data_IF_233099799548
#
_entry.id   IF_233099799548
#
_cell.length_a   1.000
_cell.length_b   1.000
_cell.length_c   1.000
_cell.angle_alpha   90.00
_cell.angle_beta   90.00
_cell.angle_gamma   90.00
#
_symmetry.space_group_name_H-M   'P 1'
#
loop_
_entity.id
_entity.type
_entity.pdbx_description
1 polymer ?
#
# COMPACT_ATOMS: atom_id res chain seq x y z
N UNK A 1 21.22 26.41 4.18
CA UNK A 1 20.08 25.77 5.07
C UNK A 1 18.77 26.62 4.96
N UNK A 2 17.81 25.97 4.85
CA UNK A 2 16.29 26.36 4.77
C UNK A 2 15.54 25.44 5.71
N UNK A 3 14.73 26.55 6.31
CA UNK A 3 13.90 25.09 7.54
C UNK A 3 12.54 25.92 7.26
N UNK A 4 11.44 24.82 6.57
CA UNK A 4 10.29 25.04 5.75
C UNK A 4 9.55 24.97 7.09
N UNK A 5 8.70 26.44 7.54
CA UNK A 5 8.01 26.86 8.59
C UNK A 5 6.56 26.49 8.50
N UNK A 6 6.19 25.59 7.13
CA UNK A 6 4.62 25.09 7.37
C UNK A 6 5.04 23.71 8.26
N UNK A 7 3.71 23.75 9.05
CA UNK A 7 3.81 22.69 9.44
C UNK A 7 3.01 21.50 8.88
N UNK A 8 3.67 20.55 8.80
CA UNK A 8 3.51 19.08 8.27
C UNK A 8 2.98 18.37 8.87
N UNK A 9 1.49 17.28 8.69
CA UNK A 9 1.23 16.72 9.39
C UNK A 9 1.05 15.32 9.10
N UNK A 10 0.35 14.49 10.09
CA UNK A 10 0.60 12.99 9.44
C UNK A 10 -1.19 12.92 10.07
N UNK A 11 -1.59 11.45 9.96
CA UNK A 11 -3.02 11.22 10.41
C UNK A 11 -3.54 11.29 11.45
N UNK A 12 -2.97 10.95 12.40
CA UNK A 12 -3.02 11.36 13.67
C UNK A 12 -3.08 12.76 14.19
N UNK A 13 -3.02 13.48 13.07
CA UNK A 13 -2.96 15.18 13.76
C UNK A 13 -4.19 15.96 13.29
N UNK A 14 -4.89 15.20 12.39
CA UNK A 14 -6.22 15.49 11.66
C UNK A 14 -7.51 14.28 12.22
N UNK A 15 -8.49 14.98 12.31
CA UNK A 15 -10.18 13.99 12.06
C UNK A 15 -10.52 14.90 10.96
N UNK A 16 -11.66 14.18 9.93
CA UNK A 16 -12.80 14.47 9.45
C UNK A 16 -13.81 14.79 9.55
N UNK A 17 -14.10 16.28 9.43
CA UNK A 17 -15.30 17.24 10.06
C UNK A 17 -16.25 16.28 9.48
N UNK A 18 -17.33 15.86 10.02
CA UNK A 18 -18.63 15.49 9.85
C UNK A 18 -19.28 16.85 9.15
N UNK A 19 -20.39 16.26 7.83
CA UNK A 19 -20.81 17.25 7.14
C UNK A 19 -22.56 16.76 6.78
N UNK A 20 -23.78 17.43 6.74
CA UNK A 20 -24.74 16.88 6.27
C UNK A 20 -24.75 16.16 5.12
N UNK A 21 -25.68 14.95 5.08
CA UNK A 21 -25.51 14.26 3.90
C UNK A 21 -26.90 13.59 3.61
N UNK A 22 -27.23 13.15 2.73
CA UNK A 22 -28.54 12.70 2.12
C UNK A 22 -28.38 11.21 1.99
N UNK A 23 -27.34 10.55 2.32
CA UNK A 23 -27.19 9.10 2.18
C UNK A 23 -27.53 8.49 3.92
N UNK A 24 -28.53 7.49 3.53
CA UNK A 24 -29.08 6.50 4.75
C UNK A 24 -28.43 5.88 5.14
N UNK A 25 -27.64 5.18 4.85
CA UNK A 25 -27.10 4.02 4.49
C UNK A 25 -25.66 3.57 3.58
N UNK A 26 -24.93 3.15 4.59
CA UNK A 26 -23.03 2.36 3.91
C UNK A 26 -23.51 1.69 2.77
N UNK A 27 -24.88 1.24 2.56
CA UNK A 27 -25.00 0.33 1.42
C UNK A 27 -25.12 1.29 -0.18
N UNK A 28 -25.54 2.28 -0.02
CA UNK A 28 -25.55 3.70 -1.00
C UNK A 28 -24.04 3.89 -1.36
N UNK A 29 -22.81 3.73 -0.91
CA UNK A 29 -21.35 3.75 -1.07
C UNK A 29 -20.77 2.98 -1.99
N UNK A 30 -20.41 3.41 -2.96
CA UNK A 30 -19.76 2.82 -4.28
C UNK A 30 -18.05 3.04 -3.96
N UNK A 31 -17.64 2.44 -3.54
CA UNK A 31 -15.56 2.18 -3.30
C UNK A 31 -14.74 1.85 -4.33
N UNK A 32 -16.01 1.38 -5.58
CA UNK A 32 -15.14 1.23 -7.00
C UNK A 32 -14.47 2.50 -7.44
N UNK A 33 -13.30 2.56 -8.12
CA UNK A 33 -12.67 3.83 -8.70
C UNK A 33 -12.44 3.39 -10.00
N UNK A 34 -12.29 3.64 -11.21
CA UNK A 34 -12.19 3.46 -12.75
C UNK A 34 -10.65 4.93 -13.02
N UNK A 35 -9.42 4.59 -13.12
CA UNK A 35 -8.47 5.05 -13.56
C UNK A 35 -8.25 5.12 -15.36
N UNK A 36 -7.87 5.86 -16.09
CA UNK A 36 -6.90 6.29 -16.71
C UNK A 36 -5.67 6.51 -16.73
N UNK A 37 -4.72 5.87 -17.88
CA UNK A 37 -3.24 6.03 -17.14
C UNK A 37 -2.95 6.72 -18.70
N UNK A 38 -2.26 7.84 -18.81
CA UNK A 38 -2.21 9.37 -19.65
C UNK A 38 -0.40 8.57 -20.21
N UNK A 39 -0.12 8.06 -19.43
CA UNK A 39 1.73 7.37 -20.15
C UNK A 39 1.54 5.82 -20.44
N UNK A 40 0.10 5.15 -20.84
CA UNK A 40 0.29 3.78 -21.46
C UNK A 40 -0.18 4.52 -22.44
N UNK A 41 0.42 3.53 -23.84
CA UNK A 41 0.26 3.74 -25.16
C UNK A 41 -0.03 2.60 -25.93
N UNK A 42 -1.47 2.19 -25.71
CA UNK A 42 -1.59 1.04 -26.83
C UNK A 42 -0.86 0.61 -28.46
N UNK A 43 -1.31 -0.13 -28.53
CA UNK A 43 -0.30 -0.39 -30.19
C UNK A 43 -1.31 -0.04 -31.23
N UNK A 44 -2.18 0.55 -31.32
CA UNK A 44 -3.82 0.65 -31.92
C UNK A 44 -4.47 1.61 -31.01
N UNK A 45 -4.36 3.37 -31.12
CA UNK A 45 -4.78 4.36 -30.60
C UNK A 45 -6.32 4.03 -31.03
N UNK A 46 -6.98 3.66 -32.24
CA UNK A 46 -8.43 3.76 -32.57
C UNK A 46 -9.15 2.98 -31.99
N UNK A 47 -8.64 1.27 -31.54
CA UNK A 47 -9.31 0.36 -31.38
C UNK A 47 -9.89 0.55 -29.72
N UNK A 48 -10.77 0.62 -29.77
CA UNK A 48 -11.33 0.52 -28.46
C UNK A 48 -11.34 -0.26 -26.79
N UNK A 49 -10.84 -1.83 -27.54
CA UNK A 49 -10.48 -2.87 -26.61
C UNK A 49 -9.02 -2.73 -26.42
N UNK A 50 -8.39 -2.01 -26.94
CA UNK A 50 -6.69 -1.53 -26.87
C UNK A 50 -6.88 -0.39 -25.84
N UNK A 51 -7.63 0.51 -25.63
CA UNK A 51 -7.79 1.59 -24.85
C UNK A 51 -8.31 0.94 -23.76
N UNK A 52 -9.08 0.23 -23.75
CA UNK A 52 -9.44 -0.60 -22.11
C UNK A 52 -8.58 -1.47 -21.54
N UNK A 53 -7.54 -1.67 -22.05
CA UNK A 53 -6.39 -2.26 -21.44
C UNK A 53 -6.02 -1.58 -20.44
N UNK A 54 -5.47 -0.03 -20.87
CA UNK A 54 -5.08 0.98 -19.70
C UNK A 54 -5.83 1.95 -18.86
N UNK A 55 -6.99 0.47 -18.86
CA UNK A 55 -7.81 0.69 -17.69
C UNK A 55 -7.62 -0.02 -16.24
N UNK A 56 -7.73 0.76 -14.81
CA UNK A 56 -8.07 0.04 -14.12
C UNK A 56 -9.32 0.47 -13.55
N UNK A 57 -9.77 -0.55 -12.73
CA UNK A 57 -11.45 -1.02 -12.38
C UNK A 57 -11.30 -1.71 -10.75
N UNK A 58 -11.76 -0.95 -9.70
CA UNK A 58 -11.86 -1.55 -8.49
C UNK A 58 -11.62 -0.89 -7.41
N UNK A 59 -11.48 -1.87 -5.99
CA UNK A 59 -11.69 -1.19 -5.04
C UNK A 59 -9.43 -0.98 -4.68
N UNK A 60 -9.40 0.83 -4.73
CA UNK A 60 -7.63 1.13 -5.22
C UNK A 60 -7.79 0.76 -3.86
N UNK A 61 -7.88 -0.42 -2.81
CA UNK A 61 -6.64 -0.27 -1.70
C UNK A 61 -5.43 -1.82 -2.24
N UNK A 62 -4.28 -1.26 -1.77
CA UNK A 62 -3.36 -2.45 -2.18
C UNK A 62 -2.86 -3.05 -1.08
N UNK A 63 -2.71 -4.42 -1.64
CA UNK A 63 -1.39 -5.02 -0.31
C UNK A 63 -0.27 -4.76 -0.75
N UNK A 64 0.93 -4.09 -0.19
CA UNK A 64 2.62 -4.17 0.03
C UNK A 64 2.81 -5.06 -0.56
N UNK A 65 3.98 -5.12 -1.60
CA UNK A 65 5.23 -5.86 -1.78
C UNK A 65 6.26 -6.20 -1.04
N UNK A 66 5.66 -6.43 0.45
CA UNK A 66 6.49 -7.12 1.41
C UNK A 66 6.01 -8.74 1.71
N UNK A 67 7.40 -9.15 2.44
CA UNK A 67 7.56 -10.57 2.85
C UNK A 67 5.93 -10.69 3.84
N UNK A 68 5.14 -11.69 3.81
CA UNK A 68 3.93 -11.78 4.63
C UNK A 68 2.94 -10.50 4.59
N UNK A 69 2.76 -10.28 3.50
CA UNK A 69 1.92 -9.37 2.59
C UNK A 69 1.71 -9.43 1.23
N UNK A 70 2.43 -8.99 0.37
CA UNK A 70 2.57 -9.53 -0.98
C UNK A 70 2.84 -10.55 -1.96
N UNK A 71 1.84 -11.38 -1.32
CA UNK A 71 2.28 -12.68 -1.94
C UNK A 71 0.96 -13.42 -2.72
N UNK A 72 1.08 -13.93 -3.72
CA UNK A 72 0.50 -14.48 -4.68
C UNK A 72 -0.87 -15.15 -3.65
N UNK A 73 -1.00 -15.74 -2.65
CA UNK A 73 -2.13 -16.41 -2.28
C UNK A 73 -2.65 -14.84 -1.84
N UNK A 74 -2.54 -14.03 -1.37
CA UNK A 74 -3.17 -12.38 -0.98
C UNK A 74 -3.67 -11.90 -2.21
N UNK A 75 -2.78 -11.99 -3.27
CA UNK A 75 -3.36 -11.26 -4.48
C UNK A 75 -4.26 -12.21 -5.15
N UNK A 76 -4.54 -13.65 -4.65
CA UNK A 76 -5.11 -14.68 -5.45
C UNK A 76 -6.86 -13.90 -4.57
N UNK A 77 -6.34 -14.15 -3.44
CA UNK A 77 -7.63 -13.85 -2.33
C UNK A 77 -8.60 -12.97 -2.43
N UNK A 78 -7.36 -11.09 -2.54
CA UNK A 78 -8.03 -10.28 -2.39
C UNK A 78 -8.60 -9.57 -3.69
N UNK A 79 -7.96 -9.95 -4.82
CA UNK A 79 -8.83 -9.69 -6.07
C UNK A 79 -10.32 -10.30 -6.63
N UNK A 80 -10.83 -11.53 -5.87
CA UNK A 80 -12.02 -11.64 -5.38
C UNK A 80 -12.95 -10.25 -5.35
N UNK A 81 -12.05 -9.75 -4.74
CA UNK A 81 -13.05 -8.31 -4.08
C UNK A 81 -12.59 -7.15 -4.93
N UNK A 82 -12.12 -7.62 -6.11
CA UNK A 82 -10.95 -6.23 -6.76
C UNK A 82 -10.69 -5.31 -5.90
N UNK A 83 -10.01 -5.95 -5.24
CA UNK A 83 -8.58 -5.40 -4.11
C UNK A 83 -7.45 -5.98 -4.69
N UNK A 84 -6.02 -4.92 -5.20
CA UNK A 84 -4.82 -5.07 -5.74
C UNK A 84 -3.57 -5.33 -4.56
N UNK A 85 -2.97 -6.26 -5.31
CA UNK A 85 -2.06 -6.61 -4.69
C UNK A 85 -0.36 -5.89 -5.09
N UNK A 86 0.43 -5.58 -4.75
CA UNK A 86 1.60 -5.34 -5.27
C UNK A 86 2.62 -6.73 -4.80
N UNK A 87 2.98 -7.68 -6.06
CA UNK A 87 3.56 -8.89 -5.27
C UNK A 87 5.44 -8.35 -4.72
N UNK A 88 6.02 -9.23 -3.46
CA UNK A 88 7.03 -9.04 -3.43
C UNK A 88 8.28 -9.19 -4.23
N UNK A 89 8.86 -8.86 -4.49
CA UNK A 89 10.04 -9.27 -5.40
C UNK A 89 11.00 -10.00 -5.42
N UNK A 90 11.18 -10.60 -4.60
CA UNK A 90 11.53 -11.88 -4.44
C UNK A 90 11.81 -13.47 -4.53
N UNK A 91 10.03 -13.38 -5.68
CA UNK A 91 9.59 -14.82 -6.56
C UNK A 91 10.48 -14.80 -7.32
N UNK A 92 10.37 -15.80 -7.67
CA UNK A 92 11.42 -16.36 -8.92
C UNK A 92 10.75 -16.28 -10.27
N UNK A 93 11.69 -16.16 -11.71
CA UNK A 93 10.85 -15.93 -12.88
C UNK A 93 9.97 -17.65 -12.79
N UNK A 94 10.16 -18.48 -12.96
CA UNK A 94 9.03 -19.27 -12.85
C UNK A 94 8.10 -19.73 -11.88
N UNK A 95 8.14 -18.82 -11.02
CA UNK A 95 6.93 -18.91 -9.92
C UNK A 95 5.99 -18.13 -10.40
N UNK A 96 6.62 -16.84 -10.96
CA UNK A 96 5.39 -15.89 -11.48
C UNK A 96 5.08 -15.86 -12.70
N UNK A 97 6.00 -16.30 -13.60
CA UNK A 97 5.37 -17.04 -15.18
C UNK A 97 3.88 -18.07 -15.03
N UNK A 98 4.48 -18.89 -13.55
CA UNK A 98 3.12 -19.73 -13.33
C UNK A 98 1.62 -19.60 -12.97
N UNK A 99 2.27 -18.35 -11.87
CA UNK A 99 1.04 -17.30 -11.23
C UNK A 99 0.53 -16.51 -12.45
N UNK A 100 1.35 -15.88 -13.64
CA UNK A 100 0.59 -14.72 -14.53
C UNK A 100 -0.21 -16.24 -15.38
N UNK A 101 -0.03 -16.96 -15.75
CA UNK A 101 -0.55 -17.66 -16.89
C UNK A 101 -1.75 -18.86 -16.13
N UNK A 102 -1.46 -19.46 -14.98
CA UNK A 102 -2.67 -20.21 -14.36
C UNK A 102 -4.01 -19.01 -14.44
N UNK A 103 -4.41 -17.83 -15.29
CA UNK A 103 -5.48 -17.34 -15.21
C UNK A 103 -6.66 -18.40 -15.23
N UNK A 104 -7.03 -19.55 -15.10
CA UNK A 104 -7.82 -20.32 -16.05
C UNK A 104 -9.25 -20.23 -14.99
N UNK A 105 -9.54 -19.69 -14.28
CA UNK A 105 -11.23 -20.18 -13.63
C UNK A 105 -11.66 -19.00 -13.24
N UNK A 106 -11.94 -18.26 -14.47
CA UNK A 106 -12.74 -17.29 -14.83
C UNK A 106 -12.39 -15.84 -13.85
N UNK A 107 -11.17 -15.46 -12.89
CA UNK A 107 -11.30 -14.80 -12.02
C UNK A 107 -10.09 -14.01 -12.89
N UNK A 108 -10.14 -12.55 -13.54
CA UNK A 108 -8.93 -12.59 -13.70
C UNK A 108 -8.20 -11.68 -12.59
N UNK A 109 -7.43 -12.35 -12.03
CA UNK A 109 -6.71 -12.34 -10.77
C UNK A 109 -5.61 -10.60 -11.59
N UNK A 110 -5.00 -11.05 -12.67
CA UNK A 110 -3.79 -10.04 -13.39
C UNK A 110 -4.16 -9.08 -13.06
N UNK A 111 -5.60 -8.36 -13.40
CA UNK A 111 -6.34 -7.33 -13.14
C UNK A 111 -5.55 -6.16 -12.34
N UNK A 112 -5.51 -7.16 -10.88
CA UNK A 112 -5.46 -6.49 -9.78
C UNK A 112 -4.21 -6.78 -9.29
N UNK A 113 -3.50 -6.93 -9.78
CA UNK A 113 -1.42 -7.50 -9.41
C UNK A 113 -0.65 -6.49 -10.44
N UNK A 114 0.92 -6.48 -9.72
CA UNK A 114 1.55 -5.42 -10.09
C UNK A 114 2.97 -6.74 -9.61
N UNK A 115 3.81 -7.12 -10.60
CA UNK A 115 5.18 -7.59 -10.26
C UNK A 115 5.42 -6.54 -9.47
N UNK A 116 6.46 -6.83 -8.53
CA UNK A 116 7.45 -5.74 -8.51
C UNK A 116 9.07 -5.68 -8.47
N UNK A 117 9.82 -5.21 -9.01
CA UNK A 117 11.06 -5.16 -9.78
C UNK A 117 11.22 -3.66 -9.19
N UNK A 118 12.75 -3.84 -8.76
CA UNK A 118 14.06 -2.77 -8.60
C UNK A 118 14.99 -2.48 -9.54
N UNK A 119 15.75 -1.59 -9.94
CA UNK A 119 16.63 -1.16 -10.46
C UNK A 119 17.78 -1.83 -11.18
N UNK A 120 18.25 -3.12 -10.95
CA UNK A 120 19.19 -3.88 -11.17
C UNK A 120 19.33 -4.15 -12.42
N UNK A 121 20.10 -4.52 -13.21
CA UNK A 121 20.35 -5.13 -14.73
C UNK A 121 19.05 -6.20 -14.62
N UNK A 122 19.53 -7.34 -13.75
CA UNK A 122 19.06 -8.44 -12.88
C UNK A 122 17.52 -8.67 -12.81
N UNK A 123 16.97 -6.91 -11.93
CA UNK A 123 15.65 -7.01 -12.31
C UNK A 123 15.16 -6.88 -13.37
N UNK A 124 15.46 -6.05 -14.46
CA UNK A 124 15.49 -5.56 -15.68
C UNK A 124 15.08 -7.21 -16.80
N UNK A 125 16.01 -7.60 -16.21
CA UNK A 125 15.95 -9.25 -17.23
C UNK A 125 14.91 -9.72 -16.75
N UNK A 126 14.53 -10.14 -15.20
CA UNK A 126 13.67 -10.99 -14.77
C UNK A 126 11.90 -10.33 -15.62
N UNK A 127 11.93 -9.24 -15.16
CA UNK A 127 10.77 -8.45 -15.90
C UNK A 127 10.67 -8.58 -17.14
N UNK A 128 11.77 -9.03 -18.08
CA UNK A 128 11.49 -9.09 -19.39
C UNK A 128 10.96 -10.61 -19.91
N UNK A 129 11.87 -11.22 -19.15
CA UNK A 129 11.80 -12.70 -19.13
C UNK A 129 9.84 -13.25 -18.70
N UNK A 130 9.41 -12.49 -17.45
CA UNK A 130 8.41 -13.33 -17.29
C UNK A 130 7.44 -12.09 -18.09
N UNK A 131 7.94 -11.12 -18.64
CA UNK A 131 6.32 -9.78 -19.74
C UNK A 131 6.78 -11.09 -20.86
N UNK A 132 7.78 -11.52 -21.39
CA UNK A 132 7.88 -12.63 -22.84
C UNK A 132 6.73 -13.66 -22.71
N UNK A 133 6.97 -14.20 -21.49
CA UNK A 133 6.38 -15.36 -21.32
C UNK A 133 4.99 -15.74 -20.67
N UNK A 134 4.58 -14.63 -20.32
CA UNK A 134 3.15 -14.41 -20.36
C UNK A 134 2.00 -13.61 -20.88
N UNK A 135 2.72 -13.05 -22.20
CA UNK A 135 1.90 -12.24 -23.26
C UNK A 135 1.23 -11.01 -22.51
N UNK A 136 0.30 -10.52 -22.84
CA UNK A 136 -0.36 -9.67 -22.24
C UNK A 136 -1.26 -9.52 -20.64
N UNK A 137 -0.31 -11.16 -19.93
CA UNK A 137 -1.45 -10.99 -18.74
C UNK A 137 -0.82 -10.44 -17.32
N UNK A 138 0.85 -9.78 -18.27
CA UNK A 138 1.13 -8.94 -16.73
C UNK A 138 0.96 -7.28 -17.23
N UNK A 139 0.06 -6.56 -16.41
CA UNK A 139 -0.57 -5.11 -16.84
C UNK A 139 0.20 -4.32 -16.36
N UNK A 140 0.71 -4.57 -14.75
CA UNK A 140 1.44 -3.25 -13.97
C UNK A 140 2.47 -4.08 -13.64
N UNK A 141 3.54 -3.06 -13.15
CA UNK A 141 4.94 -3.22 -12.38
C UNK A 141 5.25 -1.73 -11.68
N UNK A 142 5.90 -2.56 -10.44
CA UNK A 142 5.89 -1.78 -9.48
C UNK A 142 7.65 -1.42 -9.11
N UNK A 143 7.97 -0.55 -9.64
CA UNK A 143 9.36 -0.46 -9.66
C UNK A 143 10.15 0.42 -8.35
N UNK A 144 10.57 -0.22 -6.93
CA UNK A 144 10.55 -0.04 -5.75
C UNK A 144 12.05 0.06 -5.57
N UNK A 145 12.15 1.68 -4.74
CA UNK A 145 13.66 1.88 -4.36
C UNK A 145 13.39 2.67 -3.28
N UNK A 146 14.21 2.00 -2.10
CA UNK A 146 14.00 3.45 -0.97
C UNK A 146 14.07 4.42 -1.37
N UNK A 147 15.29 5.00 -2.06
CA UNK A 147 15.28 6.48 -2.23
C UNK A 147 15.01 6.55 -3.63
N UNK A 148 14.06 7.54 -4.20
CA UNK A 148 13.33 7.54 -5.55
C UNK A 148 13.83 9.00 -6.03
N UNK A 149 14.51 10.01 -5.34
CA UNK A 149 15.30 10.59 -5.53
C UNK A 149 16.47 10.94 -6.55
N UNK A 150 16.96 10.07 -7.23
CA UNK A 150 18.31 9.83 -7.79
C UNK A 150 17.91 10.21 -9.11
N UNK A 151 18.85 10.42 -9.89
CA UNK A 151 18.95 10.60 -11.52
C UNK A 151 18.53 9.31 -12.06
N UNK A 152 19.63 7.99 -11.67
CA UNK A 152 19.43 6.71 -11.90
C UNK A 152 18.32 6.08 -12.07
N UNK A 153 17.55 6.31 -10.73
CA UNK A 153 15.97 5.88 -10.52
C UNK A 153 14.88 6.82 -11.89
N UNK A 154 15.15 7.85 -12.20
CA UNK A 154 14.16 8.87 -12.78
C UNK A 154 14.61 8.02 -14.51
N UNK A 155 15.95 7.80 -14.89
CA UNK A 155 16.59 7.79 -16.23
C UNK A 155 15.85 6.32 -16.47
N UNK A 156 15.75 5.72 -15.48
CA UNK A 156 15.58 4.40 -15.25
C UNK A 156 14.22 3.91 -15.74
N UNK A 157 13.01 4.80 -14.80
CA UNK A 157 12.13 4.82 -14.92
C UNK A 157 11.25 5.19 -16.78
N UNK A 158 12.00 6.37 -17.00
CA UNK A 158 12.26 6.83 -18.68
C UNK A 158 12.66 5.60 -19.40
N UNK A 159 13.36 5.12 -19.51
CA UNK A 159 13.79 4.07 -20.43
C UNK A 159 13.18 2.37 -20.30
N UNK A 160 12.43 2.22 -19.08
CA UNK A 160 11.74 1.66 -18.90
C UNK A 160 10.26 1.36 -19.79
N UNK A 161 9.90 3.16 -19.52
CA UNK A 161 8.91 2.99 -20.60
C UNK A 161 8.64 2.67 -22.15
N UNK A 162 9.71 3.21 -22.68
CA UNK A 162 10.40 3.63 -23.72
C UNK A 162 10.31 1.94 -24.42
N UNK A 163 10.79 1.09 -23.88
CA UNK A 163 11.28 -0.62 -24.13
C UNK A 163 9.37 -0.58 -23.82
N UNK A 164 8.64 -0.60 -22.35
CA UNK A 164 7.37 -1.28 -22.26
C UNK A 164 6.09 -0.03 -22.54
N UNK A 165 5.94 0.12 -23.36
CA UNK A 165 4.44 1.23 -23.29
C UNK A 165 3.00 0.89 -23.21
N UNK A 166 2.83 -0.36 -23.07
CA UNK A 166 2.00 -0.84 -22.65
C UNK A 166 1.85 -1.40 -21.41
N UNK A 167 2.57 -1.42 -20.36
CA UNK A 167 2.66 -1.26 -18.89
C UNK A 167 2.33 -0.28 -18.19
N UNK A 168 1.47 -0.26 -17.00
CA UNK A 168 1.00 0.70 -16.19
C UNK A 168 2.30 0.94 -15.22
N UNK A 169 3.14 1.56 -14.76
CA UNK A 169 4.41 1.70 -14.45
C UNK A 169 3.87 2.46 -12.72
N UNK A 170 3.67 1.52 -11.99
CA UNK A 170 4.09 1.99 -10.57
C UNK A 170 5.42 2.35 -9.93
N UNK A 171 5.58 3.89 -9.77
CA UNK A 171 7.22 4.32 -9.36
C UNK A 171 6.70 4.95 -8.25
N UNK A 172 8.25 4.36 -7.27
CA UNK A 172 8.74 5.12 -5.57
C UNK A 172 9.73 4.54 -5.00
N UNK A 173 9.97 4.95 -3.95
CA UNK A 173 9.59 6.05 -2.92
C UNK A 173 9.44 7.54 -3.36
N UNK A 174 8.86 8.41 -3.16
CA UNK A 174 9.05 9.86 -3.00
C UNK A 174 8.13 10.54 -1.92
N UNK A 175 7.74 11.93 -1.61
CA UNK A 175 7.54 12.48 -0.45
C UNK A 175 6.85 13.87 -0.63
N UNK A 176 7.36 14.46 -2.07
CA UNK A 176 7.27 15.65 -2.87
C UNK A 176 7.11 15.47 -4.08
N UNK A 177 6.23 17.15 -4.38
CA UNK A 177 5.63 17.40 -5.37
C UNK A 177 6.78 17.34 -6.42
N UNK A 178 7.55 17.96 -6.55
CA UNK A 178 8.38 17.84 -7.33
C UNK A 178 8.88 16.83 -8.02
N UNK A 179 9.48 16.06 -7.03
CA UNK A 179 9.75 14.47 -7.48
C UNK A 179 8.59 13.80 -8.15
N UNK A 180 7.29 13.96 -7.79
CA UNK A 180 6.09 13.43 -8.11
C UNK A 180 6.15 13.94 -9.61
N UNK A 181 6.05 15.11 -9.98
CA UNK A 181 5.99 15.32 -11.43
C UNK A 181 7.34 14.92 -11.98
N UNK A 182 8.31 15.08 -11.51
CA UNK A 182 9.46 14.12 -12.37
C UNK A 182 9.47 12.87 -12.65
N UNK A 183 8.87 11.96 -12.09
CA UNK A 183 8.40 11.02 -12.28
C UNK A 183 7.10 10.79 -13.29
N UNK A 184 6.60 11.32 -13.45
CA UNK A 184 5.02 10.96 -14.09
C UNK A 184 5.75 11.91 -15.43
N UNK A 185 6.23 12.75 -15.68
CA UNK A 185 7.17 13.21 -16.89
C UNK A 185 7.74 12.13 -17.29
N UNK A 186 8.57 11.51 -16.78
CA UNK A 186 9.32 10.48 -17.41
C UNK A 186 8.58 9.44 -17.43
N UNK A 187 7.51 9.11 -17.48
CA UNK A 187 6.48 7.56 -17.85
C UNK A 187 5.96 7.14 -16.93
N UNK A 188 6.23 7.62 -15.37
CA UNK A 188 5.23 6.61 -14.28
C UNK A 188 3.51 7.10 -14.57
N UNK A 189 3.03 6.30 -14.27
CA UNK A 189 1.92 6.55 -14.21
C UNK A 189 0.80 6.71 -12.65
N UNK A 190 1.75 6.06 -11.68
CA UNK A 190 1.47 6.18 -10.32
C UNK A 190 2.38 6.10 -9.70
N UNK A 191 2.32 7.57 -8.69
CA UNK A 191 3.52 7.56 -7.77
C UNK A 191 3.18 7.17 -6.56
N UNK A 192 4.25 6.18 -5.61
CA UNK A 192 3.95 5.71 -4.36
C UNK A 192 4.77 6.98 -3.80
N UNK A 193 3.99 7.16 -2.75
CA UNK A 193 4.40 8.41 -1.85
C UNK A 193 4.44 7.90 -0.23
N UNK A 194 5.70 7.90 0.41
CA UNK A 194 5.93 7.92 1.85
C UNK A 194 7.60 7.72 2.01
N UNK A 195 7.89 7.76 2.47
CA UNK A 195 9.21 7.97 3.02
C UNK A 195 9.09 7.86 4.47
N UNK A 196 9.62 6.59 5.72
CA UNK A 196 9.22 6.55 7.04
C UNK A 196 7.76 6.62 7.55
N UNK A 197 6.88 6.54 7.12
CA UNK A 197 6.04 6.48 7.80
C UNK A 197 5.07 5.02 8.33
N UNK A 198 5.75 4.06 7.54
CA UNK A 198 5.65 2.50 7.82
C UNK A 198 5.35 2.09 9.31
N UNK A 199 4.89 1.12 9.87
CA UNK A 199 4.86 0.89 11.24
C UNK A 199 5.99 -0.01 11.72
N UNK A 200 6.89 -0.76 10.80
CA UNK A 200 7.90 -1.20 10.45
C UNK A 200 9.06 -0.88 9.93
N UNK A 201 9.29 0.46 9.37
CA UNK A 201 9.76 1.60 9.25
C UNK A 201 11.03 1.97 10.24
N UNK A 202 11.77 2.43 9.94
CA UNK A 202 12.74 3.09 10.97
C UNK A 202 13.87 3.97 10.58
N UNK A 203 13.85 4.41 9.33
CA UNK A 203 14.44 5.63 8.44
C UNK A 203 13.61 6.76 9.36
N UNK A 204 13.05 7.04 9.48
CA UNK A 204 13.20 8.29 10.13
C UNK A 204 13.88 8.66 11.60
N UNK A 205 13.98 7.70 12.15
CA UNK A 205 15.12 7.66 13.35
C UNK A 205 16.68 7.13 12.96
N UNK A 206 16.79 6.45 11.95
CA UNK A 206 18.10 5.69 11.27
C UNK A 206 18.62 6.93 10.54
N UNK A 207 18.04 7.72 10.24
CA UNK A 207 18.37 9.05 9.08
C UNK A 207 18.16 10.50 9.49
N UNK A 208 17.16 10.58 10.17
CA UNK A 208 16.20 11.87 10.16
C UNK A 208 15.65 12.22 9.17
N UNK A 209 15.88 11.51 7.68
CA UNK A 209 14.62 11.70 6.85
C UNK A 209 13.29 11.11 6.69
N UNK A 210 12.45 11.51 5.97
CA UNK A 210 11.25 11.55 6.22
C UNK A 210 10.03 12.65 5.71
N UNK A 211 8.88 12.15 5.98
CA UNK A 211 7.87 13.29 5.84
C UNK A 211 6.61 13.18 6.40
N UNK A 212 5.82 13.67 7.03
CA UNK A 212 4.71 13.80 7.42
C UNK A 212 3.24 13.38 6.41
N UNK A 213 2.82 11.89 6.48
CA UNK A 213 2.47 11.41 5.22
C UNK A 213 0.92 12.00 4.91
N UNK A 214 0.43 12.79 5.82
CA UNK A 214 -1.02 13.56 4.96
C UNK A 214 -0.51 14.18 4.67
N UNK A 215 0.43 15.20 4.72
CA UNK A 215 0.90 16.70 3.99
C UNK A 215 1.57 16.30 2.82
N UNK A 216 2.75 15.22 2.95
CA UNK A 216 3.11 14.53 1.56
C UNK A 216 1.84 14.03 0.63
N UNK A 217 0.91 13.02 0.85
CA UNK A 217 -0.19 12.79 0.15
C UNK A 217 -1.11 14.17 -0.53
N UNK A 218 -1.22 15.21 0.06
CA UNK A 218 -2.11 16.27 -0.37
C UNK A 218 -0.99 16.74 -1.50
N UNK A 219 0.18 16.89 -1.18
CA UNK A 219 0.99 17.82 -1.86
C UNK A 219 0.98 16.96 -3.16
N UNK A 220 1.23 15.68 -3.03
CA UNK A 220 2.20 14.64 -4.06
C UNK A 220 0.56 14.43 -4.75
N UNK A 221 -0.65 14.57 -4.03
CA UNK A 221 -1.75 15.08 -5.26
C UNK A 221 -2.12 15.21 -6.19
N UNK A 222 -1.88 16.43 -5.91
CA UNK A 222 -2.38 17.87 -6.50
C UNK A 222 -1.08 17.71 -8.05
N UNK A 223 0.14 17.61 -7.33
CA UNK A 223 1.30 17.55 -8.24
C UNK A 223 1.16 16.54 -9.39
N UNK A 224 0.12 15.45 -8.66
CA UNK A 224 0.09 13.99 -9.92
C UNK A 224 -1.06 14.58 -10.71
N UNK A 225 -2.32 14.89 -10.49
CA UNK A 225 -3.69 15.13 -10.74
C UNK A 225 -3.16 16.36 -11.78
N UNK A 226 -2.39 17.53 -11.52
CA UNK A 226 -2.66 18.47 -12.69
C UNK A 226 -1.66 17.94 -14.10
N UNK A 227 -0.89 16.86 -13.88
CA UNK A 227 -0.41 15.86 -14.70
C UNK A 227 -0.91 14.92 -15.48
N UNK A 228 -2.03 14.55 -14.94
CA UNK A 228 -2.98 13.52 -15.38
C UNK A 228 -3.00 11.75 -14.64
N UNK A 229 -0.89 11.96 -13.75
CA UNK A 229 -0.63 11.23 -13.22
C UNK A 229 -1.37 10.57 -11.79
N UNK A 230 -1.57 9.80 -10.63
CA UNK A 230 -1.76 9.14 -9.86
C UNK A 230 -0.86 9.02 -9.01
N UNK A 231 -1.17 9.12 -7.09
CA UNK A 231 -0.98 8.61 -6.09
C UNK A 231 -1.05 7.41 -5.52
N UNK A 232 -0.29 6.80 -5.07
CA UNK A 232 -0.61 5.89 -4.09
C UNK A 232 -0.32 6.53 -2.59
N UNK A 233 -0.87 6.26 -1.42
CA UNK A 233 -0.24 6.80 -0.18
C UNK A 233 0.21 5.20 0.56
N UNK A 234 1.48 5.71 0.23
CA UNK A 234 2.22 3.91 1.15
C UNK A 234 2.65 4.17 2.35
N UNK A 235 1.70 3.60 3.34
CA UNK A 235 2.04 3.67 4.69
C UNK A 235 1.82 4.60 5.71
N UNK A 236 1.75 4.60 7.09
CA UNK A 236 1.23 5.56 7.50
C UNK A 236 -0.58 5.22 8.39
N UNK A 237 -1.07 4.30 7.64
CA UNK A 237 -2.28 3.95 8.01
C UNK A 237 -1.94 2.86 9.05
N UNK A 238 -2.93 2.66 9.74
CA UNK A 238 -3.54 1.80 11.22
C UNK A 238 -4.51 1.15 11.64
N UNK A 239 -5.92 1.99 10.99
CA UNK A 239 -7.08 2.07 11.29
C UNK A 239 -7.61 2.21 9.88
N UNK A 240 -8.90 1.91 10.11
CA UNK A 240 -9.65 2.06 8.63
C UNK A 240 -9.59 3.56 8.46
N UNK A 241 -9.65 4.49 9.94
CA UNK A 241 -9.92 5.92 9.62
C UNK A 241 -8.80 6.55 9.07
N UNK A 242 -7.53 5.68 9.00
CA UNK A 242 -6.23 6.96 8.36
C UNK A 242 -6.52 6.52 7.02
N UNK A 243 -6.94 5.01 6.83
CA UNK A 243 -7.11 5.04 5.32
C UNK A 243 -8.59 5.78 4.61
N UNK A 244 -9.00 6.05 5.33
CA UNK A 244 -10.48 7.23 5.07
C UNK A 244 -10.28 8.70 4.91
N UNK A 245 -8.89 9.15 5.76
CA UNK A 245 -7.98 10.10 5.85
C UNK A 245 -6.87 10.22 4.32
N UNK A 246 -6.46 9.07 4.21
CA UNK A 246 -5.68 8.91 2.83
C UNK A 246 -6.25 9.21 1.26
N UNK A 247 -7.33 8.53 1.41
CA UNK A 247 -8.24 8.74 0.29
C UNK A 247 -8.86 10.27 0.15
N UNK A 248 -9.21 10.66 1.39
CA UNK A 248 -10.11 12.15 1.76
C UNK A 248 -8.88 13.16 1.40
N UNK A 249 -7.60 12.71 1.51
CA UNK A 249 -6.11 13.65 1.14
C UNK A 249 -5.72 13.68 -0.48
N UNK A 250 -6.80 13.03 -0.93
CA UNK A 250 -6.27 13.36 -2.61
C UNK A 250 -5.47 11.39 -3.32
N UNK A 251 -5.21 10.85 -2.20
CA UNK A 251 -4.88 9.61 -2.83
C UNK A 251 -5.61 8.58 -3.76
N UNK A 252 -5.11 8.72 -4.48
CA UNK A 252 -5.80 7.44 -5.96
C UNK A 252 -6.05 6.17 -4.95
N UNK A 253 -5.32 5.61 -4.65
CA UNK A 253 -4.89 4.25 -4.20
C UNK A 253 -4.09 4.72 -2.67
N UNK A 254 -4.79 3.65 -1.94
CA UNK A 254 -3.91 3.42 -0.32
C UNK A 254 -3.51 1.98 -0.45
N UNK A 255 -2.10 2.19 0.30
CA UNK A 255 -0.52 0.67 0.10
C UNK A 255 -1.43 0.52 1.56
N UNK A 256 -1.04 -0.66 1.48
CA UNK A 256 -1.33 -1.20 3.31
C UNK A 256 -0.50 -2.58 3.67
N UNK A 257 0.72 -2.29 4.51
CA UNK A 257 1.45 -3.29 4.82
C UNK A 257 0.70 -4.19 6.17
N UNK A 258 1.39 -3.44 7.47
CA UNK A 258 0.83 -3.74 8.99
C UNK A 258 -0.68 -4.04 9.14
N UNK A 259 -1.90 -3.19 8.38
CA UNK A 259 -2.74 -3.77 8.38
C UNK A 259 -3.00 -5.10 8.10
N UNK A 260 -2.53 -5.59 6.53
CA UNK A 260 -2.48 -6.86 6.48
C UNK A 260 -1.40 -7.79 6.45
N UNK A 261 -0.92 -7.38 7.57
CA UNK A 261 -0.28 -8.65 8.01
C UNK A 261 -0.74 -9.87 9.02
N UNK A 262 0.12 -10.36 8.73
CA UNK A 262 -0.56 -11.56 10.08
C UNK A 262 -2.20 -12.62 9.51
N UNK A 263 -2.26 -12.61 8.11
CA UNK A 263 -3.18 -13.42 7.91
C UNK A 263 -2.66 -14.86 7.06
N UNK A 264 -3.91 -15.70 6.84
CA UNK A 264 -3.60 -17.00 6.40
C UNK A 264 -2.89 -16.87 5.17
N UNK A 265 -2.82 -15.45 4.45
CA UNK A 265 -2.71 -15.10 3.12
C UNK A 265 -0.98 -14.78 2.88
N UNK A 266 -1.06 -14.01 3.99
CA UNK A 266 0.55 -14.36 4.03
C UNK A 266 1.45 -14.72 4.23
N UNK A 267 1.21 -16.09 4.62
CA UNK A 267 2.05 -17.11 4.96
C UNK A 267 3.01 -16.62 6.08
N UNK A 268 3.77 -17.45 6.07
CA UNK A 268 4.74 -17.67 7.52
C UNK A 268 4.65 -18.26 9.08
N UNK A 269 5.25 -18.76 9.67
CA UNK A 269 5.82 -19.49 10.67
C UNK A 269 4.83 -18.94 12.23
N UNK A 270 3.46 -19.73 12.25
CA UNK A 270 2.96 -19.61 13.49
C UNK A 270 3.47 -19.64 14.27
N UNK A 271 3.94 -18.65 15.28
CA UNK A 271 4.83 -18.98 16.82
C UNK A 271 3.56 -18.43 17.74
N UNK A 272 3.51 -19.50 18.82
CA UNK A 272 2.52 -19.68 19.88
C UNK A 272 3.43 -19.58 21.25
N UNK A 273 2.21 -18.44 21.43
CA UNK A 273 3.18 -17.75 23.19
C UNK A 273 1.92 -17.89 24.23
N UNK A 274 2.23 -18.09 25.63
CA UNK A 274 1.65 -17.67 26.46
C UNK A 274 1.94 -16.19 27.28
N UNK A 275 0.39 -15.52 26.92
CA UNK A 275 0.64 -14.07 27.34
C UNK A 275 -0.45 -13.95 28.59
N UNK A 276 -0.14 -13.20 29.78
CA UNK A 276 -0.69 -13.19 30.77
C UNK A 276 -1.80 -12.37 29.99
N UNK A 277 -3.06 -12.53 30.74
CA UNK A 277 -4.68 -11.61 30.63
C UNK A 277 -4.50 -11.14 31.78
N UNK A 278 -5.56 -9.96 31.75
CA UNK A 278 -5.82 -9.54 32.70
C UNK A 278 -6.91 -10.46 34.10
N UNK A 279 -6.92 -11.25 33.64
CA UNK A 279 -8.10 -11.46 34.52
C UNK A 279 -7.40 -12.56 35.44
N UNK A 280 -7.48 -12.80 37.06
CA UNK A 280 -6.35 -13.43 37.71
C UNK A 280 -6.94 -14.66 38.41
N UNK A 281 -6.73 -15.74 38.27
CA UNK A 281 -6.49 -16.75 39.07
C UNK A 281 -6.32 -16.91 40.50
N UNK A 282 -7.41 -16.81 40.84
CA UNK A 282 -7.29 -16.69 42.49
C UNK A 282 -7.31 -17.80 42.66
N UNK A 283 -7.00 -19.05 42.55
CA UNK A 283 -6.67 -20.56 43.25
C UNK A 283 -5.34 -20.20 43.45
N UNK A 284 -4.51 -20.36 42.44
CA UNK A 284 -3.03 -20.51 41.93
C UNK A 284 -2.13 -18.60 42.16
N UNK A 285 -3.13 -17.59 42.43
CA UNK A 285 -2.86 -15.97 42.86
C UNK A 285 -1.19 -16.03 41.96
N UNK A 286 -1.90 -15.96 40.70
CA UNK A 286 -1.43 -15.99 39.46
C UNK A 286 -2.47 -14.90 38.29
N UNK A 287 -1.75 -14.07 37.28
CA UNK A 287 -2.55 -13.79 35.76
C UNK A 287 -3.01 -15.19 35.33
N UNK A 288 -4.47 -15.48 34.67
CA UNK A 288 -5.04 -16.45 33.82
C UNK A 288 -3.92 -16.17 32.53
N UNK A 289 -3.48 -17.09 32.25
CA UNK A 289 -2.19 -17.13 30.68
C UNK A 289 -3.13 -17.95 29.56
N UNK A 290 -3.20 -17.09 28.32
CA UNK A 290 -3.72 -17.92 27.44
C UNK A 290 -2.65 -17.69 26.45
N UNK A 291 -2.80 -18.75 25.30
CA UNK A 291 -1.92 -19.32 24.27
C UNK A 291 -2.21 -18.33 23.23
N UNK A 292 -1.44 -17.69 22.84
CA UNK A 292 -1.90 -16.04 21.70
C UNK A 292 -0.39 -16.63 20.39
N UNK A 293 -1.31 -16.87 19.16
CA UNK A 293 -0.68 -16.62 18.12
C UNK A 293 -0.52 -15.71 17.63
N UNK A 294 0.75 -15.99 17.06
CA UNK A 294 1.39 -14.63 16.31
C UNK A 294 2.30 -15.09 15.14
N UNK A 295 2.81 -13.94 14.12
CA UNK A 295 3.63 -13.95 12.87
C UNK A 295 4.46 -12.95 13.23
N UNK A 296 5.55 -12.90 12.53
CA UNK A 296 6.87 -12.33 12.33
C UNK A 296 6.72 -11.58 11.12
N UNK A 297 6.50 -10.36 11.29
CA UNK A 297 6.38 -9.20 10.44
C UNK A 297 7.90 -8.09 10.35
N UNK A 298 7.80 -7.59 9.57
CA UNK A 298 9.72 -6.82 8.96
C UNK A 298 9.22 -6.31 7.90
N UNK A 299 10.09 -4.87 8.16
CA UNK A 299 10.39 -3.85 7.09
C UNK A 299 11.03 -4.88 6.22
N UNK A 300 11.29 -4.50 4.76
CA UNK A 300 12.09 -4.84 3.46
C UNK A 300 13.31 -4.81 3.87
N UNK A 301 13.89 -3.36 4.68
CA UNK A 301 14.99 -2.87 4.52
C UNK A 301 15.65 -3.38 5.88
N UNK A 302 14.75 -4.08 6.83
CA UNK A 302 15.02 -4.48 7.93
C UNK A 302 16.62 -5.81 7.70
N UNK A 303 16.94 -6.19 9.04
CA UNK A 303 18.35 -7.07 9.23
C UNK A 303 17.61 -8.28 8.83
N UNK A 304 16.67 -8.82 9.34
CA UNK A 304 15.88 -10.10 8.54
C UNK A 304 15.26 -10.33 7.18
N UNK A 305 15.14 -9.25 6.56
CA UNK A 305 15.06 -9.24 5.21
C UNK A 305 15.85 -9.26 4.85
N UNK A 306 17.10 -8.51 4.87
CA UNK A 306 18.48 -8.82 4.47
C UNK A 306 19.16 -10.27 4.96
N UNK A 307 19.13 -10.78 5.58
CA UNK A 307 19.34 -12.07 6.19
C UNK A 307 18.93 -13.11 4.93
N UNK A 308 17.81 -12.96 5.10
CA UNK A 308 16.90 -13.90 4.39
C UNK A 308 16.74 -13.90 2.94
N UNK A 309 17.28 -12.70 2.20
CA UNK A 309 16.95 -12.66 0.79
C UNK A 309 18.26 -11.65 0.44
N UNK A 310 19.53 -11.35 1.09
CA UNK A 310 20.24 -10.10 -0.03
C UNK A 310 21.61 -10.88 0.68
N UNK A 311 21.79 -12.10 1.91
CA UNK A 311 23.24 -12.79 2.22
C UNK A 311 23.29 -11.79 3.60
N UNK A 312 22.72 -11.08 4.08
CA UNK A 312 23.02 -10.42 5.14
C UNK A 312 23.18 -9.31 5.15
N UNK A 313 23.27 -8.07 5.78
CA UNK A 313 22.96 -6.50 6.15
C UNK A 313 24.56 -6.16 5.90
N UNK A 314 24.79 -5.28 5.03
CA UNK A 314 26.16 -4.83 4.61
C UNK A 314 26.82 -3.81 6.03
N UNK A 315 27.81 -4.37 5.97
CA UNK A 315 28.31 -3.41 7.31
C UNK A 315 28.27 -1.15 7.23
N UNK A 316 28.10 -1.23 5.77
CA UNK A 316 27.76 0.24 5.35
C UNK A 316 26.58 0.77 5.41
N UNK A 317 25.67 -0.22 5.80
CA UNK A 317 23.92 0.46 5.83
C UNK A 317 23.72 -0.33 6.77
N UNK A 318 22.83 1.04 7.66
CA UNK A 318 22.07 0.74 8.58
C UNK A 318 20.56 -0.16 8.44
N UNK A 319 19.81 -0.52 9.76
CA UNK A 319 18.70 -0.95 9.43
C UNK A 319 17.59 -0.48 9.61
N UNK A 320 17.38 0.04 8.22
CA UNK A 320 16.11 1.23 8.01
C UNK A 320 14.52 -0.24 8.52
N UNK A 321 14.73 -0.81 9.38
CA UNK A 321 13.38 -1.85 9.18
C UNK A 321 13.20 -2.95 10.64
N UNK A 322 12.26 -2.64 11.45
CA UNK A 322 12.28 -3.58 12.50
C UNK A 322 11.73 -4.68 12.14
N UNK A 323 11.94 -5.62 13.24
CA UNK A 323 10.77 -7.17 13.59
C UNK A 323 9.97 -6.92 14.55
N UNK A 324 8.67 -7.62 14.19
CA UNK A 324 7.80 -7.19 15.22
C UNK A 324 6.69 -8.78 15.09
N UNK A 325 6.44 -8.75 16.33
CA UNK A 325 5.71 -10.08 16.63
C UNK A 325 4.23 -9.48 16.01
N UNK A 326 3.60 -10.21 14.77
CA UNK A 326 2.31 -9.28 14.84
C UNK A 326 0.58 -10.11 15.32
N UNK A 327 0.01 -10.00 15.98
CA UNK A 327 -1.07 -11.08 16.32
C UNK A 327 -1.73 -11.66 15.13
N UNK A 328 -1.75 -13.67 15.11
CA UNK A 328 -2.73 -13.76 13.65
C UNK A 328 -4.12 -13.86 13.84
N UNK A 329 -4.33 -13.35 12.60
CA UNK A 329 -5.82 -13.22 12.14
C UNK A 329 -6.31 -13.85 11.44
N UNK A 330 -6.07 -14.74 10.85
CA UNK A 330 -6.81 -15.55 10.21
C UNK A 330 -7.32 -15.23 8.60
N UNK A 331 -8.38 -15.39 8.37
CA UNK A 331 -8.78 -15.30 6.94
C UNK A 331 -8.58 -13.57 6.43
N UNK A 332 -8.14 -12.79 5.67
CA UNK A 332 -7.93 -11.15 5.03
C UNK A 332 -8.79 -11.01 4.81
N UNK A 333 -10.35 -11.86 4.63
CA UNK A 333 -11.22 -10.94 4.04
C UNK A 333 -12.36 -10.56 5.33
N UNK A 334 -11.82 -10.89 6.72
CA UNK A 334 -12.61 -10.32 7.84
C UNK A 334 -11.78 -8.73 7.74
N UNK A 335 -10.83 -8.74 7.83
CA UNK A 335 -10.12 -7.26 7.85
C UNK A 335 -10.19 -6.68 6.91
N UNK A 336 -10.46 -7.18 5.28
CA UNK A 336 -10.70 -6.08 4.41
C UNK A 336 -12.14 -5.70 4.40
N UNK A 337 -12.94 -6.48 5.13
CA UNK A 337 -14.27 -6.20 4.90
C UNK A 337 -14.44 -4.87 6.19
N UNK A 338 -13.55 -5.30 7.40
CA UNK A 338 -13.54 -4.00 8.07
C UNK A 338 -13.49 -2.78 8.03
N UNK A 339 -11.71 -2.83 6.96
CA UNK A 339 -11.65 -1.59 6.47
C UNK A 339 -11.95 -1.15 5.71
N UNK A 340 -13.23 -1.60 4.42
CA UNK A 340 -13.90 -1.09 3.34
C UNK A 340 -15.47 -0.75 4.04
N UNK A 341 -15.77 -1.37 5.46
CA UNK A 341 -16.69 -1.03 6.67
C UNK A 341 -16.58 0.98 6.88
N UNK A 342 -15.39 1.06 7.45
CA UNK A 342 -14.73 1.97 8.05
C UNK A 342 -14.71 3.03 6.95
N UNK A 343 -14.05 2.76 5.31
CA UNK A 343 -14.08 3.72 4.59
C UNK A 343 -15.59 4.40 4.11
N UNK A 344 -16.38 3.30 4.27
CA UNK A 344 -18.10 3.19 3.83
C UNK A 344 -18.75 4.33 4.63
N UNK A 345 -18.39 3.87 5.89
CA UNK A 345 -19.04 5.19 6.98
C UNK A 345 -18.42 6.73 6.83
N UNK A 346 -16.99 6.73 6.72
CA UNK A 346 -16.53 8.28 6.54
C UNK A 346 -17.24 8.85 5.46
N UNK A 347 -17.57 8.12 4.53
CA UNK A 347 -18.11 8.63 3.23
C UNK A 347 -20.15 8.77 2.94
N UNK A 348 -20.29 8.01 4.03
CA UNK A 348 -21.83 8.80 4.86
C UNK A 348 -22.06 10.00 5.71
N UNK A 349 -20.84 10.09 6.57
CA UNK A 349 -20.58 10.98 7.35
C UNK A 349 -20.25 12.50 7.02
N UNK A 350 -19.87 12.21 5.70
CA UNK A 350 -19.62 13.70 4.52
C UNK A 350 -19.97 13.72 3.48
N UNK A 351 -21.47 12.61 2.95
CA UNK A 351 -22.31 12.61 2.40
C UNK A 351 -21.43 12.32 0.61
N UNK A 352 -20.70 11.54 0.68
CA UNK A 352 -19.95 11.08 -0.33
C UNK A 352 -20.09 9.83 -1.49
N UNK A 353 -21.70 9.69 -1.93
CA UNK A 353 -21.86 8.62 -2.47
C UNK A 353 -21.00 7.84 -3.41
N UNK A 354 -19.94 8.32 -4.12
CA UNK A 354 -18.76 7.55 -4.18
C UNK A 354 -17.44 8.02 -3.74
N UNK A 355 -16.64 7.12 -3.32
CA UNK A 355 -15.49 7.19 -3.06
C UNK A 355 -14.84 8.38 -4.00
N UNK A 356 -14.56 8.44 -5.24
CA UNK A 356 -14.13 9.81 -5.90
C UNK A 356 -14.38 10.80 -5.43
N UNK A 357 -15.54 10.86 -4.46
CA UNK A 357 -16.03 12.25 -4.17
C UNK A 357 -15.40 12.62 -2.92
N UNK A 358 -14.68 11.49 -2.18
CA UNK A 358 -14.49 11.99 -0.78
C UNK A 358 -13.16 13.07 -0.44
N UNK A 359 -12.74 13.32 -1.20
CA UNK A 359 -11.37 14.24 -1.25
C UNK A 359 -12.39 16.26 -1.19
N UNK A 360 -13.19 15.64 -2.26
CA UNK A 360 -14.67 16.99 -2.50
C UNK A 360 -15.02 17.12 -1.01
N UNK A 361 -15.62 16.22 -1.04
CA UNK A 361 -16.85 16.42 0.51
C UNK A 361 -15.82 16.65 1.42
N UNK A 362 -14.19 16.35 2.25
CA UNK A 362 -13.49 15.96 3.32
C UNK A 362 -13.43 17.77 3.89
N UNK A 363 -13.52 18.36 5.04
CA UNK A 363 -13.04 19.27 5.51
C UNK A 363 -12.03 18.51 7.10
N UNK A 364 -10.38 18.75 6.60
CA UNK A 364 -9.75 18.07 7.91
C UNK A 364 -9.69 19.25 8.77
N UNK A 365 -10.16 18.74 10.13
CA UNK A 365 -9.78 19.75 11.50
C UNK A 365 -8.39 19.25 11.90
N UNK A 366 -7.92 20.29 12.26
CA UNK A 366 -6.38 19.60 13.49
C UNK A 366 -6.81 19.41 14.53
N UNK A 367 -6.02 18.47 15.37
CA UNK A 367 -6.59 18.26 17.17
C UNK A 367 -5.38 17.80 17.21
N UNK A 368 -5.22 17.45 18.97
CA UNK A 368 -4.38 17.33 19.60
C UNK A 368 -3.55 16.04 20.06
N UNK A 369 -5.29 15.45 20.11
CA UNK A 369 -5.28 13.84 20.19
C UNK A 369 -6.87 13.14 19.16
N UNK A 370 -6.76 12.56 18.48
CA UNK A 370 -7.80 11.94 17.39
C UNK A 370 -7.82 10.07 17.96
N UNK A 371 -7.45 9.96 19.28
CA UNK A 371 -8.24 8.70 19.82
C UNK A 371 -8.82 9.53 21.42
N UNK A 372 -9.97 8.86 21.49
CA UNK A 372 -10.37 8.61 23.26
C UNK A 372 -9.70 7.96 23.62
N UNK A 373 -8.92 8.21 24.22
CA UNK A 373 -7.85 6.69 25.53
C UNK A 373 -8.74 6.44 26.25
N UNK A 374 -9.77 7.30 26.69
CA UNK A 374 -10.73 6.46 27.80
C UNK A 374 -10.33 4.72 27.38
N UNK A 375 -10.72 4.33 26.69
CA UNK A 375 -10.31 2.78 26.37
C UNK A 375 -8.90 2.07 25.97
N UNK A 376 -8.23 2.87 26.33
CA UNK A 376 -6.97 1.77 26.50
C UNK A 376 -6.88 1.45 27.76
N UNK A 377 -7.58 1.88 28.99
CA UNK A 377 -7.66 1.06 30.67
C UNK A 377 -8.38 0.57 30.43
N UNK A 378 -9.60 0.18 29.79
CA UNK A 378 -10.51 -1.23 29.76
C UNK A 378 -9.69 -2.12 28.81
N UNK A 379 -9.22 -2.71 29.19
CA UNK A 379 -9.18 -3.84 28.67
C UNK A 379 -9.69 -4.94 28.24
N UNK A 380 -10.74 -4.81 27.57
CA UNK A 380 -11.96 -5.88 27.20
C UNK A 380 -10.94 -6.54 26.04
N UNK A 381 -11.22 -7.81 26.86
CA UNK A 381 -10.17 -8.63 26.02
C UNK A 381 -11.47 -9.42 24.84
N UNK A 382 -11.06 -8.66 23.70
CA UNK A 382 -11.68 -9.44 22.62
C UNK A 382 -10.71 -10.66 21.57
#
# INVERSE_FOLDING_TARGET
>A
MLIDNEIKLDYKDVLIRPKRSTLTSRKEVDLQRRYTFANYFPDFPDNIREREKGHYYGVPIMAANMDGVGTMLMASELSKQNVFTCLVKTYTENELVKFFDNDNEGYHHTNHVAMSIGISHEDEMKFRHVYEMVDNKLKYVCIDVANGYTERFVEFIRNFRQNYPRIVIIAGNVVTADQTQELILNGADIVKVGIGPGSVCTTRIQTGVGYPQLSAVIECADAAHGLGGHIIADGGCSTPGDVAKAFAAGADFVMLGGMLAGHNQGGGEIINKWVSTNEWDRDHNRPVQRLQQYIKFYGMSSKSANDKHFGGLKEYRSSEGRTVLTKYRGDVNITIQDILGGVRSTCTYVGAAELKNLSKCTTFIRCNDTHNRVFESATIGN
#
